data_IF_624434222264
#
_entry.id   IF_624434222264
#
_cell.length_a   1.000
_cell.length_b   1.000
_cell.length_c   1.000
_cell.angle_alpha   90.00
_cell.angle_beta   90.00
_cell.angle_gamma   90.00
#
_symmetry.space_group_name_H-M   'P 1'
#
loop_
_entity.id
_entity.type
_entity.pdbx_description
1 polymer ?
#
# COMPACT_ATOMS: atom_id res chain seq x y z
N UNK A 1 6.23 24.22 17.85
CA UNK A 1 5.21 24.19 17.08
C UNK A 1 4.86 23.10 15.94
N UNK A 2 3.54 22.63 16.41
CA UNK A 2 3.12 21.31 16.07
C UNK A 2 2.54 21.40 14.40
N UNK A 3 2.87 20.26 14.20
CA UNK A 3 2.44 19.43 12.91
C UNK A 3 0.82 19.77 13.00
N UNK A 4 0.20 20.72 12.06
CA UNK A 4 -1.04 21.11 12.16
C UNK A 4 -2.00 20.30 11.49
N UNK A 5 -1.81 18.83 11.41
CA UNK A 5 -2.12 18.04 11.23
C UNK A 5 -3.03 16.69 11.86
N UNK A 6 -2.43 16.99 13.24
CA UNK A 6 -2.34 15.61 14.15
C UNK A 6 -3.63 16.15 14.93
N UNK A 7 -5.22 16.05 14.45
CA UNK A 7 -6.01 16.38 15.33
C UNK A 7 -6.39 15.88 17.01
N UNK A 8 -6.41 15.88 17.96
CA UNK A 8 -6.53 15.91 19.24
C UNK A 8 -7.23 14.37 19.58
N UNK A 9 -8.55 14.07 18.70
CA UNK A 9 -8.46 12.91 18.31
C UNK A 9 -7.64 12.08 18.04
N UNK A 10 -7.13 12.18 16.98
CA UNK A 10 -5.77 11.50 16.76
C UNK A 10 -4.96 10.79 17.38
N UNK A 11 -4.35 11.77 18.52
CA UNK A 11 -3.54 11.44 19.56
C UNK A 11 -4.23 10.61 20.92
N UNK A 12 -5.38 10.76 20.79
CA UNK A 12 -6.37 9.89 21.31
C UNK A 12 -6.68 8.32 21.13
N UNK A 13 -6.59 8.12 19.91
CA UNK A 13 -6.72 6.66 18.95
C UNK A 13 -5.35 6.15 19.10
N UNK A 14 -3.87 6.91 18.81
CA UNK A 14 -3.12 6.29 18.63
C UNK A 14 -2.57 5.96 20.11
N UNK A 15 -3.13 6.31 21.06
CA UNK A 15 -2.79 6.32 22.98
C UNK A 15 -3.61 4.44 23.16
N UNK A 16 -4.61 5.01 22.46
CA UNK A 16 -5.94 3.82 23.34
C UNK A 16 -4.91 2.43 22.41
N UNK A 17 -5.03 2.67 21.30
CA UNK A 17 -4.06 1.60 20.06
C UNK A 17 -2.70 1.41 20.87
N UNK A 18 -2.03 1.53 21.50
CA UNK A 18 -0.84 1.34 22.35
C UNK A 18 -0.93 0.65 23.27
N UNK A 19 -2.09 1.42 24.36
CA UNK A 19 -2.71 0.61 25.19
C UNK A 19 -3.43 -0.97 24.93
N UNK A 20 -4.30 -0.65 24.10
CA UNK A 20 -4.69 -2.23 23.97
C UNK A 20 -3.96 -2.96 23.29
N UNK A 21 -2.74 -2.68 22.21
CA UNK A 21 -1.96 -3.33 21.74
C UNK A 21 -0.69 -4.09 23.15
N UNK A 22 -0.62 -3.00 24.10
CA UNK A 22 0.11 -4.07 25.19
C UNK A 22 -1.03 -5.02 26.18
N UNK A 23 -2.15 -4.51 26.29
CA UNK A 23 -2.98 -5.46 26.82
C UNK A 23 -3.21 -6.95 25.95
N UNK A 24 -3.42 -6.68 24.78
CA UNK A 24 -3.45 -7.73 23.86
C UNK A 24 -2.26 -8.81 23.98
N UNK A 25 -1.14 -8.20 23.84
CA UNK A 25 0.02 -8.87 24.17
C UNK A 25 0.11 -9.55 25.47
N UNK A 26 -0.42 -9.14 26.53
CA UNK A 26 -0.15 -9.53 27.71
C UNK A 26 -1.16 -10.97 27.62
N UNK A 27 -2.78 -10.66 26.51
CA UNK A 27 -3.59 -11.90 26.81
C UNK A 27 -2.97 -13.25 26.01
N UNK A 28 -1.96 -12.78 24.56
CA UNK A 28 -1.50 -13.76 24.05
C UNK A 28 0.04 -14.45 24.77
N UNK A 29 0.31 -13.74 25.56
CA UNK A 29 1.67 -14.20 26.33
C UNK A 29 1.52 -15.23 26.99
N UNK A 30 -0.02 -15.56 27.92
CA UNK A 30 -0.10 -16.29 28.65
C UNK A 30 0.71 -16.38 29.71
N UNK A 31 1.66 -15.26 30.01
CA UNK A 31 2.48 -15.10 30.80
C UNK A 31 2.28 -15.05 32.05
N UNK A 32 3.07 -15.86 33.03
CA UNK A 32 2.84 -15.75 34.63
C UNK A 32 2.86 -14.96 35.58
N UNK A 33 3.61 -14.05 34.78
CA UNK A 33 3.85 -12.20 35.25
C UNK A 33 3.12 -11.33 34.92
N UNK A 34 2.64 -10.59 35.35
CA UNK A 34 1.37 -9.93 35.61
C UNK A 34 2.62 -8.19 34.86
N UNK A 35 4.18 -8.46 34.61
CA UNK A 35 4.81 -7.08 34.10
C UNK A 35 4.02 -6.46 33.37
N UNK A 36 3.28 -6.99 32.19
CA UNK A 36 2.71 -6.37 31.02
C UNK A 36 1.69 -5.35 31.43
N UNK A 37 0.61 -5.75 32.46
CA UNK A 37 -0.41 -5.48 32.70
C UNK A 37 -0.13 -4.24 33.68
N UNK A 38 0.92 -4.27 34.68
CA UNK A 38 1.63 -3.17 34.95
C UNK A 38 2.11 -1.75 34.50
N UNK A 39 3.03 -2.54 33.48
CA UNK A 39 3.30 -1.35 31.99
C UNK A 39 2.39 -0.95 31.51
N UNK A 40 1.46 -1.50 31.25
CA UNK A 40 -0.36 -1.07 30.47
C UNK A 40 -0.76 0.05 31.32
N UNK A 41 -0.61 -0.08 32.89
CA UNK A 41 -1.93 0.48 33.49
C UNK A 41 -0.65 1.84 33.84
N UNK A 42 0.75 1.57 34.28
CA UNK A 42 1.50 2.81 34.35
C UNK A 42 1.81 3.82 33.10
N UNK A 43 1.88 2.97 32.28
CA UNK A 43 2.11 3.96 30.72
C UNK A 43 0.26 4.60 31.12
N UNK A 44 -0.66 3.65 30.96
CA UNK A 44 -2.09 4.66 30.78
C UNK A 44 -2.26 5.62 31.53
N UNK A 45 -1.85 5.69 32.91
CA UNK A 45 -1.87 6.48 33.89
C UNK A 45 -1.06 7.72 33.66
N UNK A 46 0.28 7.70 32.92
CA UNK A 46 1.06 9.11 32.80
C UNK A 46 0.68 9.31 31.73
N UNK A 47 0.04 9.35 30.48
CA UNK A 47 -0.88 9.27 29.20
C UNK A 47 -2.07 10.25 29.50
N UNK A 48 -2.51 9.99 30.45
CA UNK A 48 -3.80 10.71 31.41
C UNK A 48 -3.58 11.57 31.82
N UNK A 49 -2.18 12.06 32.51
CA UNK A 49 -2.14 13.13 33.89
C UNK A 49 -1.29 13.61 33.08
N UNK A 50 -0.77 13.49 31.65
CA UNK A 50 0.37 14.44 31.12
C UNK A 50 0.44 14.52 29.61
N UNK A 51 -0.59 15.09 29.62
CA UNK A 51 -0.89 15.40 27.88
C UNK A 51 0.10 15.61 27.23
N UNK A 52 1.20 16.34 27.56
CA UNK A 52 2.19 16.63 26.39
C UNK A 52 3.27 15.62 26.04
N UNK A 53 3.63 14.13 27.08
CA UNK A 53 4.18 13.35 27.25
C UNK A 53 3.17 12.27 26.04
N UNK A 54 2.08 12.50 26.38
CA UNK A 54 1.50 11.82 25.26
C UNK A 54 1.12 12.04 23.75
N UNK A 55 1.69 13.36 23.87
CA UNK A 55 1.72 14.02 22.17
C UNK A 55 3.08 13.41 21.61
N UNK A 56 3.65 13.88 22.76
CA UNK A 56 5.35 13.03 21.91
C UNK A 56 5.39 11.78 21.34
N UNK A 57 4.65 10.71 22.14
CA UNK A 57 4.71 9.29 21.89
C UNK A 57 3.68 9.53 20.35
N UNK A 58 2.45 9.89 20.87
CA UNK A 58 1.61 9.87 19.46
C UNK A 58 2.69 9.74 17.93
N UNK A 59 3.50 11.38 18.36
CA UNK A 59 4.20 11.56 17.15
C UNK A 59 4.67 10.42 16.47
N UNK A 60 5.82 9.80 17.75
CA UNK A 60 6.53 8.48 17.40
C UNK A 60 6.17 7.77 16.80
N UNK A 61 4.94 7.17 17.67
CA UNK A 61 3.86 6.25 16.64
C UNK A 61 3.45 6.16 15.08
N UNK A 62 2.86 7.51 14.81
CA UNK A 62 2.61 7.93 13.68
C UNK A 62 4.07 7.96 12.57
N UNK A 63 5.33 8.32 12.66
CA UNK A 63 6.39 8.05 12.47
C UNK A 63 6.90 6.71 12.09
N UNK A 64 6.82 5.97 13.03
CA UNK A 64 6.78 4.60 12.77
C UNK A 64 5.75 3.82 11.75
N UNK A 65 4.13 4.15 11.52
CA UNK A 65 2.88 3.92 11.00
C UNK A 65 3.72 3.96 9.58
N UNK A 66 3.84 5.61 9.01
CA UNK A 66 4.52 5.58 8.01
C UNK A 66 5.87 5.08 7.72
N UNK A 67 6.67 4.67 8.07
CA UNK A 67 7.44 3.71 7.27
C UNK A 67 6.98 2.62 7.71
N UNK A 68 6.59 1.75 8.20
CA UNK A 68 5.88 0.42 8.33
C UNK A 68 5.05 0.86 6.77
N UNK A 69 4.22 1.82 6.42
CA UNK A 69 3.05 2.00 4.92
C UNK A 69 3.66 2.45 4.43
N UNK A 70 4.61 2.82 4.32
CA UNK A 70 5.25 2.46 2.74
C UNK A 70 6.30 1.55 2.78
N UNK A 71 6.74 0.67 3.47
CA UNK A 71 6.98 -0.59 3.17
C UNK A 71 6.32 -1.69 2.73
N UNK A 72 4.52 -1.91 3.31
CA UNK A 72 3.48 -2.11 3.09
C UNK A 72 3.28 -2.24 1.80
N UNK A 73 2.60 -0.75 1.39
CA UNK A 73 2.49 -0.18 -0.07
C UNK A 73 3.43 -1.03 -0.72
N UNK A 74 4.39 -0.96 -1.19
CA UNK A 74 5.56 -1.74 -1.76
C UNK A 74 5.07 -2.97 -1.89
N UNK A 75 5.30 -4.15 -0.70
CA UNK A 75 4.62 -5.01 -0.71
C UNK A 75 3.63 -5.91 -1.11
N UNK A 76 2.30 -5.11 -1.10
CA UNK A 76 1.09 -5.16 -0.99
C UNK A 76 0.88 -5.22 -2.59
N UNK A 77 1.77 -4.10 -3.67
CA UNK A 77 1.66 -4.19 -4.76
C UNK A 77 2.57 -5.38 -5.56
N UNK A 78 3.85 -5.34 -5.01
CA UNK A 78 4.47 -6.59 -5.68
C UNK A 78 3.93 -7.82 -5.41
N UNK A 79 3.22 -8.14 -4.47
CA UNK A 79 2.17 -9.07 -3.97
C UNK A 79 1.03 -9.32 -5.27
N UNK A 80 0.13 -8.54 -5.22
CA UNK A 80 -0.89 -8.32 -6.07
C UNK A 80 -0.32 -8.44 -7.80
N UNK A 81 0.91 -7.93 -8.00
CA UNK A 81 1.44 -8.20 -9.43
C UNK A 81 1.86 -10.10 -8.96
N UNK A 82 2.81 -10.36 -8.59
CA UNK A 82 3.00 -11.37 -8.45
C UNK A 82 2.07 -12.39 -8.51
N UNK A 83 0.95 -12.83 -7.33
CA UNK A 83 -0.47 -13.32 -7.23
C UNK A 83 -1.39 -13.50 -8.65
N UNK A 84 -1.18 -12.04 -8.77
CA UNK A 84 -2.70 -11.72 -9.85
C UNK A 84 -2.37 -11.62 -11.36
N UNK A 85 -1.15 -10.73 -11.33
CA UNK A 85 -1.19 -9.90 -12.84
C UNK A 85 0.19 -10.86 -13.53
N UNK A 86 0.90 -11.27 -12.83
CA UNK A 86 1.86 -12.42 -13.61
C UNK A 86 1.08 -13.20 -14.17
N UNK A 87 0.64 -14.50 -13.03
CA UNK A 87 0.08 -15.57 -13.80
C UNK A 87 -1.26 -15.30 -14.58
N UNK A 88 -1.64 -13.59 -14.87
CA UNK A 88 -2.62 -13.62 -15.91
C UNK A 88 -1.83 -13.46 -16.95
N UNK A 89 -0.73 -12.27 -17.09
CA UNK A 89 -0.03 -12.34 -17.83
C UNK A 89 0.69 -13.73 -18.96
N UNK A 90 0.84 -14.49 -17.94
CA UNK A 90 1.48 -15.68 -18.42
C UNK A 90 0.36 -16.18 -19.23
N UNK A 91 -0.81 -16.73 -18.66
CA UNK A 91 -1.72 -17.29 -19.15
C UNK A 91 -2.17 -16.52 -20.39
N UNK A 92 -2.40 -15.28 -20.55
CA UNK A 92 -2.70 -14.77 -21.48
C UNK A 92 -1.49 -14.68 -22.98
N UNK A 93 -0.12 -15.30 -22.28
CA UNK A 93 0.86 -14.99 -23.26
C UNK A 93 0.49 -16.89 -24.15
N UNK A 94 0.11 -17.67 -22.62
CA UNK A 94 0.29 -19.10 -23.39
C UNK A 94 -1.28 -19.47 -24.63
N UNK A 95 -2.17 -18.81 -24.29
CA UNK A 95 -2.94 -18.72 -24.95
C UNK A 95 -3.44 -17.39 -26.30
N UNK A 96 -2.80 -16.50 -26.27
CA UNK A 96 -2.25 -15.71 -27.50
C UNK A 96 -1.12 -15.77 -27.64
N UNK A 97 -1.38 -16.58 -28.92
CA UNK A 97 0.16 -17.11 -29.80
C UNK A 97 0.84 -15.41 -30.08
N UNK A 98 -0.18 -14.43 -30.60
CA UNK A 98 0.85 -12.96 -31.19
C UNK A 98 -0.39 -11.60 -30.70
N UNK A 99 -0.53 -11.13 -29.60
CA UNK A 99 -1.10 -10.19 -29.42
C UNK A 99 -0.60 -8.97 -29.85
N UNK A 100 0.59 -8.80 -29.62
CA UNK A 100 1.24 -7.37 -29.95
C UNK A 100 1.89 -7.56 -31.69
N UNK A 101 1.86 -8.60 -32.34
CA UNK A 101 2.21 -8.62 -33.93
C UNK A 101 3.49 -8.82 -33.80
N UNK A 102 4.66 -8.79 -32.78
CA UNK A 102 5.61 -8.48 -32.49
C UNK A 102 6.92 -9.49 -33.43
N UNK A 103 6.38 -10.40 -34.11
CA UNK A 103 6.82 -11.51 -34.51
C UNK A 103 5.81 -11.73 -36.31
N UNK A 104 6.82 -10.85 -37.24
CA UNK A 104 5.99 -11.22 -38.24
C UNK A 104 5.61 -13.28 -38.53
N UNK A 105 4.69 -13.13 -38.93
CA UNK A 105 3.75 -14.50 -39.24
C UNK A 105 4.55 -15.17 -40.43
N UNK A 106 4.43 -16.61 -40.60
CA UNK A 106 5.41 -16.94 -41.51
C UNK A 106 4.87 -16.23 -42.99
N UNK A 107 4.05 -16.15 -43.06
CA UNK A 107 3.59 -15.22 -44.27
C UNK A 107 3.85 -13.30 -44.98
N UNK A 108 4.81 -12.91 -43.76
CA UNK A 108 5.09 -11.79 -43.97
C UNK A 108 6.22 -10.94 -43.99
N UNK A 109 7.51 -10.60 -44.75
CA UNK A 109 8.66 -10.23 -44.40
C UNK A 109 8.78 -9.25 -43.68
N UNK A 110 7.58 -7.94 -43.27
CA UNK A 110 7.73 -7.15 -42.61
C UNK A 110 6.35 -6.65 -42.27
N UNK A 111 6.53 -6.23 -41.15
CA UNK A 111 5.64 -5.51 -40.14
C UNK A 111 4.86 -4.34 -40.83
N UNK A 112 5.18 -3.61 -42.09
CA UNK A 112 4.84 -2.46 -42.90
C UNK A 112 3.40 -3.37 -43.45
N UNK A 113 2.13 -2.59 -43.09
CA UNK A 113 1.11 -2.80 -43.65
C UNK A 113 0.65 -1.66 -45.20
N UNK A 114 0.98 -2.13 -46.22
CA UNK A 114 0.69 -1.00 -47.43
C UNK A 114 -0.75 -0.45 -46.84
N UNK A 115 -1.11 0.66 -46.90
CA UNK A 115 -1.94 1.03 -46.52
C UNK A 115 -2.57 1.84 -48.31
N UNK A 116 -3.14 1.38 -48.67
CA UNK A 116 -3.55 1.69 -50.31
C UNK A 116 -4.88 2.68 -50.35
N UNK A 117 -4.51 3.60 -49.43
CA UNK A 117 -6.09 4.44 -49.03
C UNK A 117 -5.73 5.79 -50.21
N UNK A 118 -6.81 6.07 -50.39
CA UNK A 118 -7.48 7.37 -51.49
C UNK A 118 -7.52 8.18 -50.43
N UNK A 119 -6.60 9.52 -49.71
CA UNK A 119 -7.10 10.31 -49.08
C UNK A 119 -8.46 11.15 -49.47
N UNK A 120 -9.79 11.11 -49.10
CA UNK A 120 -10.72 11.97 -49.29
C UNK A 120 -10.82 13.33 -48.25
N UNK A 121 -11.44 14.22 -48.75
CA UNK A 121 -11.71 15.77 -47.96
C UNK A 121 -11.91 15.46 -46.35
N UNK A 122 -12.75 14.55 -46.37
CA UNK A 122 -13.54 13.62 -44.78
C UNK A 122 -12.17 13.57 -44.08
N UNK A 123 -11.43 12.88 -44.66
CA UNK A 123 -10.17 12.12 -43.47
C UNK A 123 -9.45 13.18 -42.84
N UNK A 124 -9.11 14.83 -43.75
CA UNK A 124 -8.94 15.96 -43.14
C UNK A 124 -9.49 16.51 -41.73
N UNK A 125 -10.62 16.42 -41.63
CA UNK A 125 -11.19 16.61 -40.65
C UNK A 125 -11.18 16.16 -39.03
N UNK A 126 -10.36 15.06 -39.42
CA UNK A 126 -10.02 14.07 -37.70
C UNK A 126 -8.67 13.45 -37.88
N UNK A 127 -7.33 14.30 -38.12
CA UNK A 127 -6.04 13.75 -38.38
C UNK A 127 -5.42 13.07 -37.40
N UNK A 128 -5.81 12.64 -36.25
CA UNK A 128 -5.75 12.15 -35.03
C UNK A 128 -6.08 11.02 -34.76
#
# INVERSE_FOLDING_TARGET
MLPKELSELNVWKANTAIMVGLLALHIFTESHYPIWLYAAFGIGMCILFLPHVSRWIAIGWYKLARGLGYVNSKLLLSLLFFVFLLPLALLYRLLRRNALALTNGPQLPTLYKERNHRYRAEDLENTW
#
